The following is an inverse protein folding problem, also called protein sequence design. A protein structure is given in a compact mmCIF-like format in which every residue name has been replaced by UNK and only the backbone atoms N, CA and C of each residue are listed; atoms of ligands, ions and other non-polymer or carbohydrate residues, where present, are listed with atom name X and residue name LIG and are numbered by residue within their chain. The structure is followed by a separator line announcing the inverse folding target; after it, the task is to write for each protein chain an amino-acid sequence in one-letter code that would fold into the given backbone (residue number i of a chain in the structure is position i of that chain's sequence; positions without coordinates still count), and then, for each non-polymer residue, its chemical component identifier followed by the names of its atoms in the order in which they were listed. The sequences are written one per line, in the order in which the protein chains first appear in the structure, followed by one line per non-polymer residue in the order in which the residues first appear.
data_IF_587291198273
#
_entry.id   IF_587291198273
#
_cell.length_a   1.000
_cell.length_b   1.000
_cell.length_c   1.000
_cell.angle_alpha   90.00
_cell.angle_beta   90.00
_cell.angle_gamma   90.00
#
_symmetry.space_group_name_H-M   'P 1'
#
loop_
_entity.id
_entity.type
_entity.pdbx_description
1 polymer ?
#
# COMPACT_ATOMS: atom_id res chain seq x y z
N UNK A 1 -32.70 44.97 4.97
CA UNK A 1 -31.64 46.11 5.97
C UNK A 1 -30.36 46.11 5.46
N UNK A 2 -30.13 47.25 4.93
CA UNK A 2 -29.39 47.55 3.69
C UNK A 2 -28.10 48.44 4.90
N UNK A 3 -27.02 47.41 5.06
CA UNK A 3 -25.74 49.03 5.57
C UNK A 3 -25.20 49.10 4.04
N UNK A 4 -25.13 50.40 3.69
CA UNK A 4 -24.55 51.29 3.00
C UNK A 4 -23.53 51.48 3.76
N UNK A 5 -22.40 51.18 3.24
CA UNK A 5 -20.97 51.26 3.52
C UNK A 5 -20.52 52.79 2.57
N UNK A 6 -21.05 53.92 3.11
CA UNK A 6 -20.45 55.69 2.78
C UNK A 6 -19.68 55.43 3.83
N UNK A 7 -18.03 55.65 3.82
CA UNK A 7 -17.20 56.35 4.32
C UNK A 7 -16.01 55.89 4.10
N UNK A 8 -15.35 56.07 2.71
CA UNK A 8 -14.19 56.64 2.68
C UNK A 8 -13.38 57.56 3.00
N UNK A 9 -12.71 57.84 4.31
CA UNK A 9 -12.32 59.02 4.54
C UNK A 9 -11.10 59.71 4.09
N UNK A 10 -11.62 61.04 3.12
CA UNK A 10 -11.56 61.81 2.27
C UNK A 10 -10.07 62.00 2.66
N UNK A 11 -8.91 62.06 1.93
CA UNK A 11 -7.52 62.41 2.07
C UNK A 11 -7.35 63.91 2.59
N UNK A 12 -6.66 64.62 3.29
CA UNK A 12 -6.58 65.42 3.66
C UNK A 12 -5.53 66.02 2.86
N UNK A 13 -6.14 67.34 2.02
CA UNK A 13 -5.05 68.21 1.52
C UNK A 13 -4.08 68.53 2.03
N UNK A 14 -3.03 68.79 1.76
CA UNK A 14 -1.97 69.12 1.57
C UNK A 14 -0.72 69.46 0.68
N UNK A 15 -1.83 70.72 0.25
CA UNK A 15 -0.43 71.76 -0.62
C UNK A 15 0.82 72.23 0.33
N UNK A 16 1.58 71.69 -0.67
CA UNK A 16 2.82 72.22 -0.10
C UNK A 16 4.15 71.26 -0.89
N UNK A 17 4.70 71.56 -2.03
CA UNK A 17 5.79 71.32 -2.72
C UNK A 17 7.00 69.99 -2.63
N UNK A 18 6.25 69.08 -3.61
CA UNK A 18 7.26 67.99 -3.36
C UNK A 18 7.81 67.67 -5.24
N UNK A 19 8.24 68.89 -6.19
CA UNK A 19 8.86 69.04 -6.99
C UNK A 19 10.12 68.34 -7.34
N UNK A 20 9.80 66.73 -7.95
CA UNK A 20 10.96 66.14 -8.53
C UNK A 20 11.11 65.06 -7.97
N UNK A 21 10.42 63.89 -7.31
CA UNK A 21 10.31 62.34 -6.93
C UNK A 21 9.30 61.80 -7.77
N UNK A 22 10.10 61.10 -9.44
CA UNK A 22 10.04 60.01 -10.02
C UNK A 22 9.29 59.19 -9.33
N UNK A 23 8.20 58.77 -9.40
CA UNK A 23 7.46 57.44 -8.11
C UNK A 23 8.22 55.95 -9.40
N UNK A 24 8.87 54.86 -8.88
CA UNK A 24 8.91 54.22 -10.19
C UNK A 24 8.07 53.56 -10.23
N UNK A 25 7.07 52.89 -11.87
CA UNK A 25 6.85 52.26 -12.03
C UNK A 25 6.73 50.78 -10.73
N UNK A 26 5.73 50.05 -11.01
CA UNK A 26 5.62 49.12 -9.49
C UNK A 26 5.14 48.29 -10.44
N UNK A 27 6.29 46.87 -10.86
CA UNK A 27 6.05 45.96 -11.17
C UNK A 27 6.69 44.76 -10.29
N UNK A 28 5.82 43.87 -9.73
CA UNK A 28 5.81 42.54 -9.82
C UNK A 28 6.48 42.14 -8.12
N UNK A 29 7.17 42.91 -7.37
CA UNK A 29 7.88 42.59 -6.14
C UNK A 29 8.18 43.51 -4.97
N UNK A 30 6.82 43.61 -4.49
CA UNK A 30 5.96 44.63 -3.39
C UNK A 30 6.91 44.54 -2.36
N UNK A 31 7.17 43.22 -1.59
CA UNK A 31 7.61 43.18 -0.30
C UNK A 31 9.25 43.96 -0.42
N UNK A 32 10.07 42.98 -1.27
CA UNK A 32 11.35 43.60 -1.54
C UNK A 32 11.73 45.08 -1.39
N UNK A 33 11.15 45.29 -2.67
CA UNK A 33 10.81 46.82 -3.10
C UNK A 33 10.19 47.75 -1.88
N UNK A 34 9.28 47.53 -1.00
CA UNK A 34 8.68 48.38 0.09
C UNK A 34 10.24 48.20 0.81
N UNK A 35 11.30 47.73 1.25
CA UNK A 35 12.28 47.59 2.25
C UNK A 35 13.15 48.78 1.99
N UNK A 36 13.50 49.00 0.68
CA UNK A 36 13.96 50.24 0.49
C UNK A 36 13.87 51.24 0.17
N UNK A 37 12.44 51.30 -0.03
CA UNK A 37 11.18 52.68 -0.06
C UNK A 37 11.30 52.92 1.54
N UNK A 38 11.10 51.98 2.48
CA UNK A 38 10.87 52.04 3.66
C UNK A 38 12.80 52.95 3.97
N UNK A 39 13.52 52.23 3.76
CA UNK A 39 15.23 52.57 4.09
C UNK A 39 15.09 53.66 3.38
N UNK A 40 15.19 54.29 2.04
CA UNK A 40 14.83 55.70 2.14
C UNK A 40 14.44 56.72 2.31
N UNK A 41 12.83 56.56 3.03
CA UNK A 41 12.28 57.45 4.18
C UNK A 41 12.39 57.83 5.62
N UNK A 42 13.29 56.45 5.94
CA UNK A 42 13.92 56.78 7.18
C UNK A 42 15.30 57.32 7.02
N UNK A 43 16.01 57.45 5.61
CA UNK A 43 17.08 58.13 5.75
C UNK A 43 17.00 59.39 5.12
N UNK A 44 15.80 60.07 5.02
CA UNK A 44 15.48 61.64 4.71
C UNK A 44 14.31 62.24 5.68
N UNK A 45 14.27 63.11 6.29
CA UNK A 45 13.19 63.82 7.14
C UNK A 45 12.32 64.20 6.50
N UNK A 46 10.90 63.12 6.28
CA UNK A 46 9.68 63.34 5.78
C UNK A 46 9.35 63.56 7.04
N UNK A 47 8.00 64.53 7.09
CA UNK A 47 7.05 64.71 8.41
C UNK A 47 6.33 63.28 8.46
N UNK A 48 6.70 62.85 9.48
CA UNK A 48 5.93 61.42 9.73
C UNK A 48 4.61 61.42 10.64
N UNK A 49 3.44 61.80 9.85
CA UNK A 49 2.16 62.17 10.80
C UNK A 49 2.14 61.07 11.27
N UNK A 50 0.74 60.76 12.04
CA UNK A 50 -0.09 60.08 12.64
C UNK A 50 0.12 58.52 11.26
N UNK A 51 -0.84 58.59 10.33
CA UNK A 51 -0.96 57.74 9.56
C UNK A 51 0.82 57.00 8.78
N UNK A 52 1.63 57.80 9.24
CA UNK A 52 2.63 56.99 8.76
C UNK A 52 3.43 56.00 9.73
N UNK A 53 3.20 56.61 11.15
CA UNK A 53 3.63 55.35 11.80
C UNK A 53 2.26 53.96 11.99
N UNK A 54 0.45 54.79 12.19
CA UNK A 54 0.00 53.44 11.28
C UNK A 54 0.54 52.50 10.14
N UNK A 55 0.57 53.27 9.35
CA UNK A 55 1.07 52.27 8.33
C UNK A 55 2.71 51.50 8.55
N UNK A 56 3.81 52.09 8.87
CA UNK A 56 5.00 51.31 9.42
C UNK A 56 4.47 49.89 10.26
N UNK A 57 3.86 50.22 11.23
CA UNK A 57 3.73 49.10 12.16
C UNK A 57 2.94 48.17 11.44
N UNK A 58 1.92 48.63 10.76
CA UNK A 58 1.11 47.43 9.59
C UNK A 58 1.78 46.64 9.18
N UNK A 59 2.87 47.51 8.42
CA UNK A 59 3.93 46.99 7.25
C UNK A 59 4.86 45.86 8.31
N UNK A 60 5.49 46.39 9.78
CA UNK A 60 5.91 45.48 10.03
C UNK A 60 5.54 44.36 10.39
N UNK A 61 4.20 44.08 11.53
CA UNK A 61 3.30 43.38 11.19
C UNK A 61 3.08 42.35 10.49
N UNK A 62 2.93 42.82 8.93
CA UNK A 62 3.02 42.06 8.00
C UNK A 62 4.40 41.42 7.72
N UNK A 63 5.34 41.91 7.98
CA UNK A 63 6.92 41.38 7.86
C UNK A 63 6.96 40.08 8.51
N UNK A 64 6.37 40.53 10.02
CA UNK A 64 6.51 39.77 11.23
C UNK A 64 5.27 38.34 10.75
N UNK A 65 4.49 37.98 10.03
CA UNK A 65 3.44 37.67 9.64
C UNK A 65 3.83 36.49 8.69
N UNK A 66 4.77 37.08 7.65
CA UNK A 66 5.08 36.88 6.44
C UNK A 66 6.42 35.67 7.36
N UNK A 67 7.64 36.35 8.06
CA UNK A 67 8.16 35.17 8.33
C UNK A 67 7.97 34.00 8.92
N UNK A 68 6.99 34.57 10.05
CA UNK A 68 6.37 33.03 10.86
C UNK A 68 5.37 32.33 9.88
N UNK A 69 5.04 32.55 8.98
CA UNK A 69 4.21 32.13 7.64
C UNK A 69 5.40 31.29 6.99
N UNK A 70 6.48 31.59 6.67
CA UNK A 70 7.56 31.25 5.88
C UNK A 70 8.27 29.82 6.59
N UNK A 71 8.68 30.33 7.93
CA UNK A 71 9.16 29.33 8.88
C UNK A 71 8.34 28.09 9.66
N UNK A 72 6.72 28.96 9.60
CA UNK A 72 5.75 27.73 9.83
C UNK A 72 5.65 26.38 8.29
N UNK A 73 5.95 27.01 7.17
CA UNK A 73 5.87 26.26 6.28
C UNK A 73 7.01 25.39 5.91
N UNK A 74 7.98 25.72 6.21
CA UNK A 74 9.37 24.81 6.55
C UNK A 74 9.56 24.15 7.44
N UNK A 75 8.58 23.97 8.72
CA UNK A 75 8.53 23.15 9.78
C UNK A 75 7.36 22.10 9.31
N UNK A 76 6.44 22.16 8.65
CA UNK A 76 5.69 21.69 8.33
C UNK A 76 5.89 20.78 6.75
N UNK A 77 7.06 21.03 6.08
CA UNK A 77 7.70 20.11 5.53
C UNK A 77 9.02 19.46 5.99
N UNK A 78 9.73 19.60 7.03
CA UNK A 78 10.38 19.15 7.69
C UNK A 78 9.88 18.08 8.68
N UNK A 79 8.66 18.51 9.05
CA UNK A 79 7.45 17.47 9.79
C UNK A 79 7.23 16.44 8.88
N UNK A 80 6.69 16.36 7.68
CA UNK A 80 5.78 16.11 6.69
C UNK A 80 7.21 14.59 6.47
N UNK A 81 8.29 15.51 5.88
CA UNK A 81 9.45 14.45 5.55
C UNK A 81 9.93 13.32 6.84
N UNK A 82 9.90 13.60 8.19
CA UNK A 82 10.55 12.65 9.48
C UNK A 82 9.10 12.20 9.49
N UNK A 83 7.50 12.57 9.20
CA UNK A 83 6.62 11.36 9.53
C UNK A 83 6.51 10.70 8.24
N UNK A 84 7.09 10.87 6.69
CA UNK A 84 7.55 9.53 6.21
C UNK A 84 8.45 8.91 6.31
N UNK A 85 9.35 9.14 6.62
CA UNK A 85 10.80 8.58 7.15
C UNK A 85 10.60 7.69 8.06
N UNK A 86 9.75 7.85 9.55
CA UNK A 86 9.45 7.23 10.36
C UNK A 86 8.18 5.91 10.13
N UNK A 87 7.29 6.79 8.71
CA UNK A 87 6.27 5.21 8.52
C UNK A 87 7.46 4.44 7.63
N UNK A 88 8.30 4.62 6.57
CA UNK A 88 9.07 4.03 5.96
C UNK A 88 9.71 2.86 7.17
N UNK A 89 10.46 3.75 7.91
CA UNK A 89 11.14 2.39 8.92
C UNK A 89 9.89 1.40 9.97
N UNK A 90 8.92 1.92 10.23
CA UNK A 90 7.96 1.29 10.93
C UNK A 90 7.25 -0.02 9.87
N UNK A 91 7.16 0.36 8.11
CA UNK A 91 6.25 -0.75 7.80
C UNK A 91 7.46 -1.03 6.50
N UNK A 92 8.59 -1.26 6.89
CA UNK A 92 9.89 -2.02 6.32
C UNK A 92 10.42 -2.87 6.96
N UNK A 93 11.03 -4.21 6.13
CA UNK A 93 11.71 -4.96 7.14
C UNK A 93 12.98 -4.42 6.92
N UNK A 94 13.35 -4.61 7.97
CA UNK A 94 15.08 -4.27 8.34
C UNK A 94 16.02 -5.03 7.71
N UNK A 95 16.00 -6.11 7.39
CA UNK A 95 17.19 -7.56 7.05
C UNK A 95 16.73 -6.79 4.99
N UNK A 96 15.30 -6.54 4.77
CA UNK A 96 15.04 -7.02 3.09
C UNK A 96 14.92 -5.86 2.41
N UNK A 97 14.40 -4.41 2.98
CA UNK A 97 13.97 -3.36 2.35
C UNK A 97 12.76 -3.80 2.26
N UNK A 98 11.80 -4.48 1.86
CA UNK A 98 10.54 -4.64 0.90
C UNK A 98 9.94 -4.30 2.56
N UNK A 99 8.35 -4.01 2.09
CA UNK A 99 7.04 -4.28 3.20
C UNK A 99 7.85 -5.66 3.96
N UNK A 100 7.42 -4.83 5.73
CA UNK A 100 7.12 -5.80 6.56
C UNK A 100 5.97 -6.23 6.92
N UNK A 101 5.45 -7.33 7.62
CA UNK A 101 4.05 -7.91 7.85
C UNK A 101 2.93 -6.50 7.54
N UNK A 102 3.51 -5.73 8.81
CA UNK A 102 2.30 -4.45 8.66
C UNK A 102 2.02 -3.55 7.85
N UNK A 103 3.27 -3.34 6.91
CA UNK A 103 3.13 -2.29 5.69
C UNK A 103 2.80 -3.23 4.76
N UNK A 104 3.22 -4.32 4.42
CA UNK A 104 2.08 -5.13 3.47
C UNK A 104 0.87 -5.17 3.93
N UNK A 105 0.33 -5.53 4.76
CA UNK A 105 -1.42 -5.43 5.09
C UNK A 105 -2.19 -4.34 4.71
N UNK A 106 -1.25 -2.98 5.42
CA UNK A 106 -1.62 -2.10 4.78
C UNK A 106 -1.97 -1.96 3.15
N UNK A 107 -1.23 -2.11 3.14
CA UNK A 107 -1.01 -1.85 0.91
C UNK A 107 -2.07 -2.88 0.74
N UNK A 108 -2.05 -4.30 1.03
CA UNK A 108 -3.19 -5.34 0.52
C UNK A 108 -4.50 -4.51 1.06
N UNK A 109 -4.92 -4.11 2.47
CA UNK A 109 -6.19 -3.40 2.72
C UNK A 109 -6.41 -2.44 1.34
N UNK A 110 -5.34 -1.70 1.25
CA UNK A 110 -5.57 -0.55 0.23
C UNK A 110 -6.16 -1.48 -1.12
N UNK A 111 -5.45 -2.17 -1.65
CA UNK A 111 -5.76 -3.04 -2.79
C UNK A 111 -7.08 -3.61 -2.75
N UNK A 112 -7.54 -4.21 -1.62
CA UNK A 112 -8.81 -4.55 -1.51
C UNK A 112 -9.70 -3.64 -2.07
N UNK A 113 -9.57 -2.65 -0.98
CA UNK A 113 -10.75 -1.32 -1.48
C UNK A 113 -10.89 -0.68 -2.54
N UNK A 114 -9.71 -0.59 -3.46
CA UNK A 114 -9.40 0.11 -4.56
C UNK A 114 -9.96 -1.06 -5.77
N UNK A 115 -9.94 -2.28 -5.71
CA UNK A 115 -10.53 -3.72 -6.70
C UNK A 115 -12.19 -3.77 -5.94
N UNK A 116 -12.75 -2.96 -5.01
CA UNK A 116 -14.55 -3.33 -4.00
C UNK A 116 -14.99 -2.11 -5.08
N UNK A 117 -13.96 -1.08 -5.17
CA UNK A 117 -14.84 0.53 -5.54
C UNK A 117 -14.70 0.29 -6.88
N UNK A 118 -14.09 0.14 -8.35
CA UNK A 118 -13.26 0.50 -9.13
C UNK A 118 -14.17 -1.05 -10.26
N UNK A 119 -14.94 -2.03 -9.34
CA UNK A 119 -15.41 -3.68 -10.25
C UNK A 119 -14.19 -3.96 -10.90
N UNK A 120 -13.13 -3.99 -10.57
CA UNK A 120 -11.61 -4.42 -10.95
C UNK A 120 -11.80 -6.13 -11.20
N UNK A 121 -11.28 -6.98 -11.58
CA UNK A 121 -11.40 -8.20 -11.57
C UNK A 121 -10.61 -8.72 -10.38
N UNK A 122 -9.92 -8.30 -9.82
CA UNK A 122 -9.18 -8.23 -8.60
C UNK A 122 -8.00 -8.41 -8.48
N UNK A 123 -7.29 -8.57 -7.70
CA UNK A 123 -5.32 -8.54 -8.07
C UNK A 123 -5.04 -10.30 -7.67
N UNK A 124 -3.52 -10.37 -8.36
CA UNK A 124 -3.16 -11.75 -7.76
C UNK A 124 -2.11 -11.78 -6.70
N UNK A 125 -2.71 -12.68 -5.77
CA UNK A 125 -1.53 -12.78 -4.48
C UNK A 125 -0.91 -14.14 -4.30
N UNK A 126 0.41 -14.03 -4.42
CA UNK A 126 1.54 -14.59 -4.52
C UNK A 126 2.09 -15.01 -3.07
N UNK A 127 2.02 -16.28 -2.41
CA UNK A 127 3.00 -16.49 -1.50
C UNK A 127 4.37 -17.47 -1.95
N UNK A 128 5.60 -17.00 -1.32
CA UNK A 128 6.72 -17.31 -1.96
C UNK A 128 7.60 -18.11 -0.74
N UNK A 129 7.40 -19.49 -0.59
CA UNK A 129 8.53 -19.73 0.16
C UNK A 129 9.99 -20.52 -0.46
N UNK A 130 10.82 -20.34 0.47
CA UNK A 130 12.23 -20.56 -0.20
C UNK A 130 12.68 -21.81 0.38
N UNK A 131 12.43 -22.60 -0.84
CA UNK A 131 13.00 -24.21 -1.18
C UNK A 131 14.32 -24.78 -0.57
N UNK A 132 14.65 -25.72 0.58
CA UNK A 132 15.37 -25.54 1.56
C UNK A 132 16.38 -24.44 2.10
N UNK A 133 15.76 -23.55 2.75
CA UNK A 133 16.46 -22.24 2.91
C UNK A 133 17.24 -22.96 4.66
N UNK A 134 16.44 -23.98 4.93
CA UNK A 134 16.82 -24.14 6.28
C UNK A 134 18.47 -24.92 6.12
N UNK A 135 18.62 -25.36 5.14
CA UNK A 135 19.98 -26.14 4.58
C UNK A 135 20.97 -25.00 4.49
N UNK A 136 21.02 -24.29 3.98
CA UNK A 136 21.24 -23.33 3.72
C UNK A 136 22.17 -22.73 5.06
N UNK A 137 21.40 -21.93 5.69
CA UNK A 137 21.33 -21.86 7.35
C UNK A 137 22.37 -22.59 7.68
N UNK A 138 22.27 -24.21 7.68
CA UNK A 138 22.52 -24.84 8.41
C UNK A 138 24.01 -25.46 8.23
N UNK A 139 24.10 -25.29 6.34
CA UNK A 139 25.79 -25.35 5.73
C UNK A 139 26.65 -24.31 6.23
N UNK A 140 25.78 -23.14 5.71
CA UNK A 140 26.62 -21.65 5.27
C UNK A 140 26.45 -20.84 6.72
N UNK A 141 25.91 -21.11 7.39
CA UNK A 141 25.68 -19.90 8.69
C UNK A 141 24.73 -18.95 8.66
N UNK A 142 24.17 -18.56 9.46
CA UNK A 142 22.97 -17.83 9.43
C UNK A 142 22.50 -16.31 8.40
N UNK A 143 24.54 -15.63 8.74
CA UNK A 143 24.86 -14.65 7.51
C UNK A 143 24.73 -14.90 6.20
N UNK A 144 25.18 -16.47 5.44
CA UNK A 144 24.58 -16.44 4.17
C UNK A 144 23.11 -16.73 3.69
N UNK A 145 22.40 -17.29 4.65
CA UNK A 145 20.70 -17.35 5.19
C UNK A 145 20.51 -16.21 4.91
N UNK A 146 20.44 -14.91 5.30
CA UNK A 146 20.44 -13.28 5.66
C UNK A 146 20.95 -12.65 4.15
N UNK A 147 21.97 -13.43 3.32
CA UNK A 147 22.40 -12.92 1.79
C UNK A 147 21.22 -13.36 1.07
N UNK A 148 21.49 -14.52 0.90
CA UNK A 148 20.29 -15.57 0.41
C UNK A 148 18.69 -14.59 0.50
N UNK A 149 18.23 -14.09 1.59
CA UNK A 149 17.05 -13.29 1.38
C UNK A 149 17.21 -12.23 0.73
N UNK A 150 18.65 -11.44 1.15
CA UNK A 150 18.60 -10.12 0.90
C UNK A 150 18.11 -9.97 -0.91
N UNK A 151 19.21 -10.75 -1.05
CA UNK A 151 18.78 -11.51 -2.93
C UNK A 151 17.66 -11.51 -3.92
N UNK A 152 16.91 -12.95 -2.34
CA UNK A 152 15.39 -12.52 -3.12
C UNK A 152 14.95 -11.60 -3.18
N UNK A 153 14.72 -10.65 -2.18
CA UNK A 153 14.11 -9.82 -2.03
C UNK A 153 14.28 -8.75 -2.53
N UNK A 154 15.72 -8.39 -2.69
CA UNK A 154 15.98 -7.26 -4.18
C UNK A 154 15.66 -7.87 -5.75
N UNK A 155 15.67 -8.87 -6.32
CA UNK A 155 15.28 -9.49 -7.61
C UNK A 155 13.56 -9.08 -7.21
N UNK A 156 13.08 -9.92 -6.80
CA UNK A 156 11.07 -9.44 -6.24
C UNK A 156 10.94 -8.03 -6.69
N UNK A 157 11.53 -7.03 -5.91
CA UNK A 157 11.43 -5.77 -5.71
C UNK A 157 11.65 -4.95 -7.18
N UNK A 158 13.05 -5.43 -7.43
CA UNK A 158 13.64 -4.91 -9.01
C UNK A 158 12.62 -5.17 -10.13
N UNK A 159 11.88 -6.68 -10.08
CA UNK A 159 11.18 -7.32 -10.81
C UNK A 159 9.51 -6.94 -11.42
N UNK A 160 9.39 -6.12 -10.34
CA UNK A 160 8.28 -5.60 -10.01
C UNK A 160 7.64 -4.60 -10.53
N UNK A 161 6.45 -4.27 -10.75
CA UNK A 161 5.75 -2.94 -11.78
C UNK A 161 5.34 -1.73 -10.15
N UNK A 162 5.47 -0.81 -10.27
CA UNK A 162 5.42 0.09 -9.37
C UNK A 162 4.34 0.15 -8.23
N UNK A 163 3.29 -0.44 -9.59
CA UNK A 163 1.74 -0.66 -8.39
C UNK A 163 1.69 -2.27 -7.72
N UNK A 164 2.59 -3.07 -7.80
CA UNK A 164 2.24 -3.72 -6.99
C UNK A 164 3.15 -3.96 -6.18
N UNK A 165 2.74 -4.93 -5.57
CA UNK A 165 3.75 -4.97 -3.67
C UNK A 165 4.53 -6.07 -3.11
N UNK A 166 5.37 -5.97 -2.91
CA UNK A 166 6.44 -7.02 -2.33
C UNK A 166 6.05 -6.73 -0.87
N UNK A 167 6.01 -7.97 0.37
CA UNK A 167 6.40 -7.66 1.70
C UNK A 167 6.73 -9.29 2.06
N UNK A 168 7.61 -9.06 3.49
CA UNK A 168 8.08 -10.39 4.42
C UNK A 168 7.16 -10.74 5.04
N UNK A 169 6.72 -11.62 5.15
CA UNK A 169 5.73 -12.59 6.19
C UNK A 169 6.52 -13.20 6.77
N UNK A 170 6.97 -13.18 7.61
CA UNK A 170 8.44 -13.96 8.30
C UNK A 170 9.16 -14.78 7.83
N UNK A 171 9.21 -15.86 7.46
CA UNK A 171 9.68 -17.18 6.40
C UNK A 171 9.43 -16.38 5.03
N UNK A 172 8.15 -16.05 4.58
CA UNK A 172 7.55 -16.64 3.64
C UNK A 172 7.07 -14.93 2.80
N UNK A 173 7.89 -14.64 1.89
CA UNK A 173 7.84 -13.13 0.52
C UNK A 173 6.15 -13.31 0.02
N UNK A 174 6.03 -12.48 0.19
CA UNK A 174 4.35 -11.97 -0.89
C UNK A 174 4.27 -11.31 -1.68
N UNK A 175 3.75 -11.25 -2.44
CA UNK A 175 3.41 -10.02 -4.12
C UNK A 175 1.84 -9.96 -4.01
N UNK A 176 1.55 -8.78 -4.28
CA UNK A 176 0.02 -8.56 -4.94
C UNK A 176 0.21 -7.79 -5.97
N UNK A 177 -0.18 -8.60 -7.37
CA UNK A 177 -0.52 -7.78 -8.54
C UNK A 177 -1.85 -7.20 -8.54
N UNK A 178 -1.46 -5.74 -9.17
CA UNK A 178 -2.61 -5.01 -9.65
C UNK A 178 -3.29 -5.59 -11.06
N UNK A 179 -4.25 -6.11 -11.41
CA UNK A 179 -3.90 -6.86 -12.58
C UNK A 179 -5.21 -5.86 -13.23
N UNK A 180 -4.85 -4.86 -14.30
CA UNK A 180 -5.38 -5.10 -15.23
C UNK A 180 -5.25 -5.68 -16.65
N UNK A 181 -4.63 -6.39 -16.76
CA UNK A 181 -3.64 -7.76 -17.36
C UNK A 181 -3.68 -8.87 -17.21
N UNK A 182 -4.50 -9.25 -16.36
CA UNK A 182 -4.41 -10.59 -15.96
C UNK A 182 -4.78 -12.02 -16.89
N UNK A 183 -5.20 -11.29 -18.03
CA UNK A 183 -5.83 -12.30 -18.92
C UNK A 183 -4.86 -12.77 -20.04
N UNK A 184 -3.56 -11.40 -20.26
CA UNK A 184 -2.93 -11.65 -21.49
C UNK A 184 -1.60 -12.12 -21.56
N UNK A 185 -0.85 -12.32 -20.11
CA UNK A 185 0.33 -12.60 -19.55
C UNK A 185 -0.31 -14.38 -19.09
N UNK A 186 -0.89 -14.72 -18.71
CA UNK A 186 -1.71 -16.12 -18.38
C UNK A 186 -2.11 -16.57 -19.64
N UNK A 187 -2.85 -15.78 -20.82
CA UNK A 187 -2.65 -16.45 -22.00
C UNK A 187 -1.71 -16.98 -23.14
N UNK A 188 -0.35 -16.64 -22.80
CA UNK A 188 0.37 -16.26 -23.77
C UNK A 188 1.56 -17.86 -23.68
N UNK A 189 1.62 -17.81 -22.42
CA UNK A 189 1.99 -19.21 -21.53
C UNK A 189 0.97 -20.54 -21.21
N UNK A 190 -0.13 -20.09 -21.11
CA UNK A 190 -1.36 -21.28 -21.36
C UNK A 190 -1.43 -21.89 -23.02
N UNK A 191 -1.44 -21.02 -23.26
CA UNK A 191 -0.85 -21.64 -24.96
C UNK A 191 -0.43 -22.27 -25.51
N UNK A 192 0.85 -22.67 -24.72
CA UNK A 192 1.70 -23.66 -24.94
C UNK A 192 1.41 -25.11 -23.90
N UNK A 193 0.76 -25.38 -23.25
CA UNK A 193 0.27 -26.88 -22.86
C UNK A 193 -1.03 -26.59 -22.30
N UNK A 194 -1.65 -26.92 -22.96
CA UNK A 194 -2.52 -27.97 -22.82
C UNK A 194 -3.88 -27.50 -21.83
N UNK A 195 -5.03 -27.13 -22.01
CA UNK A 195 -6.52 -28.09 -22.21
C UNK A 195 -6.78 -28.73 -21.35
N UNK A 196 -6.18 -28.73 -19.75
CA UNK A 196 -6.57 -29.88 -18.40
C UNK A 196 -6.97 -28.87 -17.58
N UNK A 197 -8.15 -29.04 -16.82
CA UNK A 197 -8.31 -28.81 -15.75
C UNK A 197 -7.48 -29.79 -14.56
N UNK A 198 -7.02 -29.04 -13.60
CA UNK A 198 -6.53 -30.47 -12.54
C UNK A 198 -7.29 -31.27 -12.20
N UNK A 199 -7.17 -32.67 -12.69
CA UNK A 199 -7.77 -33.55 -12.28
C UNK A 199 -7.49 -33.96 -11.07
N UNK A 200 -9.03 -34.64 -10.64
CA UNK A 200 -8.75 -34.88 -9.44
C UNK A 200 -8.47 -36.60 -9.38
N UNK A 201 -7.28 -36.95 -8.68
CA UNK A 201 -7.10 -38.48 -8.50
C UNK A 201 -7.86 -39.66 -7.46
N UNK A 202 -7.67 -40.42 -7.20
CA UNK A 202 -7.26 -41.17 -6.42
C UNK A 202 -6.20 -41.91 -5.65
N UNK A 203 -6.03 -42.78 -4.69
CA UNK A 203 -4.85 -42.99 -4.89
C UNK A 203 -3.90 -44.27 -5.68
N UNK A 204 -4.76 -44.76 -7.15
CA UNK A 204 -4.31 -45.47 -7.87
C UNK A 204 -4.50 -44.42 -9.42
N UNK A 205 -4.33 -43.65 -9.07
CA UNK A 205 -4.24 -42.11 -10.66
C UNK A 205 -6.06 -42.20 -11.40
N UNK A 206 -6.96 -43.01 -10.29
CA UNK A 206 -8.14 -42.72 -11.23
C UNK A 206 -8.68 -41.91 -10.97
N UNK A 207 -9.57 -41.12 -12.23
CA UNK A 207 -10.23 -39.62 -12.05
C UNK A 207 -11.32 -39.76 -11.77
N UNK A 208 -11.47 -39.30 -10.09
CA UNK A 208 -12.67 -38.76 -9.11
C UNK A 208 -13.44 -37.59 -9.52
N UNK A 209 -14.89 -37.57 -10.22
CA UNK A 209 -16.04 -36.84 -10.35
C UNK A 209 -16.81 -36.98 -9.02
N UNK A 210 -17.67 -35.26 -9.04
CA UNK A 210 -18.90 -35.23 -8.12
C UNK A 210 -19.98 -35.82 -8.24
N UNK A 211 -20.09 -36.70 -7.33
CA UNK A 211 -20.94 -37.76 -7.55
C UNK A 211 -20.72 -39.34 -6.97
N UNK A 212 -19.39 -39.44 -7.26
CA UNK A 212 -18.65 -40.52 -7.30
C UNK A 212 -18.76 -41.62 -6.07
N UNK A 213 -18.60 -42.97 -6.11
CA UNK A 213 -18.47 -43.76 -4.57
C UNK A 213 -17.08 -43.86 -4.72
N UNK A 214 -16.31 -43.83 -3.45
CA UNK A 214 -14.71 -44.49 -3.26
C UNK A 214 -14.88 -45.35 -1.71
N UNK A 215 -13.73 -46.08 -1.89
CA UNK A 215 -13.57 -46.54 -0.34
C UNK A 215 -12.20 -46.39 0.20
N UNK A 216 -12.26 -46.23 2.03
CA UNK A 216 -10.86 -46.87 2.21
C UNK A 216 -10.11 -47.06 1.74
N UNK A 217 -8.65 -46.52 1.31
CA UNK A 217 -7.35 -47.68 1.85
C UNK A 217 -7.20 -47.79 2.84
N UNK A 218 -7.29 -47.09 3.94
CA UNK A 218 -6.46 -47.35 5.55
C UNK A 218 -7.63 -46.68 6.14
N UNK A 219 -7.20 -47.03 7.56
CA UNK A 219 -8.27 -46.66 8.75
C UNK A 219 -7.82 -44.74 9.20
N UNK A 220 -8.91 -44.48 8.91
CA UNK A 220 -8.89 -42.46 8.85
C UNK A 220 -9.77 -42.24 10.27
N UNK A 221 -8.82 -41.89 11.67
CA UNK A 221 -9.51 -41.29 12.67
C UNK A 221 -9.65 -39.82 12.50
N UNK A 222 -11.17 -40.14 12.80
CA UNK A 222 -11.77 -38.74 13.07
C UNK A 222 -11.04 -37.75 13.68
N UNK A 223 -10.58 -36.70 13.95
CA UNK A 223 -10.57 -35.30 14.91
C UNK A 223 -11.61 -34.82 15.38
N UNK A 224 -12.13 -34.76 16.28
CA UNK A 224 -12.94 -34.64 17.27
C UNK A 224 -14.18 -35.48 17.20
N UNK A 225 -14.44 -36.02 16.37
CA UNK A 225 -15.52 -37.49 16.49
C UNK A 225 -15.44 -38.57 17.55
N UNK A 226 -14.30 -38.84 17.46
CA UNK A 226 -13.77 -39.71 18.32
C UNK A 226 -13.97 -41.22 18.00
N UNK A 227 -14.50 -41.10 16.36
CA UNK A 227 -14.56 -42.17 16.28
C UNK A 227 -13.39 -42.47 14.55
N UNK A 228 -13.25 -44.15 14.28
CA UNK A 228 -12.10 -44.16 13.28
C UNK A 228 -12.91 -44.95 11.90
N UNK A 229 -12.76 -44.28 10.89
CA UNK A 229 -13.72 -44.69 10.09
C UNK A 229 -12.66 -46.11 9.38
N UNK A 230 -13.14 -47.35 8.85
CA UNK A 230 -12.26 -48.40 8.96
C UNK A 230 -11.95 -48.01 7.37
N UNK A 231 -10.60 -49.13 7.16
CA UNK A 231 -10.20 -49.77 5.85
C UNK A 231 -11.74 -50.22 5.50
N UNK A 232 -11.76 -49.59 4.20
CA UNK A 232 -13.35 -50.65 3.39
C UNK A 232 -14.26 -49.87 2.82
N UNK A 233 -14.22 -48.59 4.17
CA UNK A 233 -15.48 -47.92 4.24
C UNK A 233 -15.86 -47.66 2.62
N UNK A 234 -17.16 -47.57 2.29
CA UNK A 234 -17.67 -47.14 1.22
C UNK A 234 -18.04 -45.59 1.53
N UNK A 235 -17.99 -44.53 0.99
CA UNK A 235 -18.23 -43.13 0.84
C UNK A 235 -19.03 -43.06 -0.07
N UNK A 236 -20.16 -42.51 -0.26
CA UNK A 236 -21.19 -42.63 -1.54
C UNK A 236 -21.33 -40.82 -1.57
N UNK A 237 -21.56 -40.77 -2.83
CA UNK A 237 -21.74 -39.19 -3.31
C UNK A 237 -20.34 -38.38 -2.60
N UNK A 238 -19.66 -38.32 -3.14
CA UNK A 238 -17.86 -37.32 -3.12
C UNK A 238 -18.54 -36.23 -3.63
N UNK A 239 -18.16 -34.95 -3.22
CA UNK A 239 -18.28 -33.49 -3.71
C UNK A 239 -16.50 -33.19 -3.82
N UNK A 240 -16.37 -32.92 -4.76
CA UNK A 240 -14.68 -32.40 -5.31
C UNK A 240 -15.19 -31.12 -5.30
N UNK A 241 -13.58 -30.10 -4.91
CA UNK A 241 -13.85 -28.84 -4.93
C UNK A 241 -12.77 -28.74 -5.97
N UNK A 242 -13.36 -27.88 -6.67
CA UNK A 242 -12.68 -27.22 -8.23
C UNK A 242 -11.45 -26.67 -7.99
N UNK A 243 -11.09 -25.90 -6.52
CA UNK A 243 -10.13 -24.88 -6.15
C UNK A 243 -9.06 -26.14 -4.92
N UNK A 244 -9.31 -27.17 -5.00
CA UNK A 244 -8.41 -28.41 -4.07
C UNK A 244 -8.52 -29.48 -4.73
N UNK A 245 -7.78 -30.35 -5.30
CA UNK A 245 -8.33 -31.57 -6.05
C UNK A 245 -7.40 -32.64 -5.10
N UNK A 246 -6.83 -32.39 -4.15
CA UNK A 246 -6.24 -32.87 -3.08
C UNK A 246 -7.59 -33.19 -1.83
N UNK A 247 -8.16 -33.10 -2.35
CA UNK A 247 -9.47 -32.89 -0.57
C UNK A 247 -10.72 -33.02 -1.53
N UNK A 248 -11.75 -33.33 -1.06
CA UNK A 248 -13.23 -33.84 -0.89
C UNK A 248 -14.14 -33.75 0.15
N UNK A 249 -15.13 -33.34 -0.49
CA UNK A 249 -16.29 -33.31 0.44
C UNK A 249 -16.97 -34.36 0.62
N UNK A 250 -17.75 -34.66 2.03
CA UNK A 250 -18.31 -36.19 1.79
C UNK A 250 -19.18 -36.43 3.18
N UNK A 251 -19.61 -37.57 3.04
CA UNK A 251 -20.75 -37.76 4.63
C UNK A 251 -20.88 -39.18 4.70
N UNK A 252 -20.36 -40.00 6.08
CA UNK A 252 -20.46 -41.56 6.70
C UNK A 252 -21.83 -41.23 7.42
N UNK A 253 -22.00 -42.54 7.48
CA UNK A 253 -23.34 -43.14 8.68
C UNK A 253 -22.97 -42.70 10.01
N UNK A 254 -22.06 -42.13 10.05
CA UNK A 254 -21.11 -41.94 11.39
C UNK A 254 -20.67 -40.71 11.80
N UNK A 255 -20.49 -39.64 10.76
CA UNK A 255 -19.94 -38.40 10.66
C UNK A 255 -20.33 -38.00 9.42
N UNK A 256 -21.24 -36.97 9.44
CA UNK A 256 -21.60 -36.18 8.05
C UNK A 256 -20.52 -34.63 8.15
N UNK A 257 -20.62 -34.03 7.42
CA UNK A 257 -19.75 -32.95 6.99
C UNK A 257 -18.00 -33.54 7.36
N UNK A 258 -17.47 -34.10 6.45
CA UNK A 258 -16.21 -34.48 6.56
C UNK A 258 -15.52 -34.08 5.66
N UNK A 259 -14.48 -33.34 5.04
CA UNK A 259 -13.23 -33.21 4.13
C UNK A 259 -12.54 -34.54 4.53
N UNK A 260 -12.20 -35.16 3.65
CA UNK A 260 -10.60 -36.37 2.95
C UNK A 260 -10.33 -35.88 2.09
N UNK A 261 -9.04 -36.59 2.17
CA UNK A 261 -7.85 -36.63 1.27
C UNK A 261 -7.93 -38.02 -0.39
N UNK A 262 -8.26 -37.37 -1.36
CA UNK A 262 -8.32 -38.44 -2.73
C UNK A 262 -6.90 -39.38 -2.66
N UNK A 263 -5.62 -39.15 -1.57
CA UNK A 263 -4.90 -40.44 -2.02
C UNK A 263 -5.42 -40.98 -0.35
N UNK A 264 -6.58 -41.22 0.21
CA UNK A 264 -6.44 -42.19 1.11
C UNK A 264 -7.46 -42.89 0.92
N UNK A 265 -8.39 -42.62 -0.63
CA UNK A 265 -9.42 -43.39 -1.39
C UNK A 265 -9.17 -43.76 -2.19
N UNK A 266 -9.89 -45.41 -3.05
CA UNK A 266 -10.29 -45.44 -4.19
C UNK A 266 -11.43 -45.83 -4.79
N UNK A 267 -11.73 -44.90 -6.23
CA UNK A 267 -12.94 -45.13 -6.67
C UNK A 267 -13.66 -46.59 -6.89
N UNK A 268 -14.74 -46.77 -6.25
CA UNK A 268 -15.15 -47.85 -6.57
C UNK A 268 -15.89 -48.47 -8.05
#
# INVERSE_FOLDING_TARGET
MDFMFNNVPQKPQTDTVAKGLKTPPIRGKWLDEADEIFSYLERHEVQKDSWWKSMSSTLSLLKQAHGIISQSENRIKEQVARIKKLEELSNSDELTSILNRRGFMHAFARELDRVNRDKSQGGLLIMIDLDNFKSINDTYGHDAGDAALKLVASTLDSDIRTMDVAGRLGAVLTFTKGTTMGRDYWEEKNNANDDEAPKVLDSNGTELQSGDSVTLIKDLKVKGAGVTLKRGTVIKNIRIDPHNPDEFDCSTKQVKGLVLRTEFVKKV
#
